data_IF_798053230350
#
_entry.id   IF_798053230350
#
_cell.length_a   1.000
_cell.length_b   1.000
_cell.length_c   1.000
_cell.angle_alpha   90.00
_cell.angle_beta   90.00
_cell.angle_gamma   90.00
#
_symmetry.space_group_name_H-M   'P 1'
#
loop_
_entity.id
_entity.type
_entity.pdbx_description
1 polymer ?
#
# COMPACT_ATOMS: atom_id res chain seq x y z
N UNK A 1 27.93 7.86 -8.37
CA UNK A 1 27.05 6.67 -8.19
C UNK A 1 25.80 7.17 -9.83
N UNK A 2 25.12 6.46 -10.05
CA UNK A 2 24.37 6.71 -11.25
C UNK A 2 22.98 7.73 -10.35
N UNK A 3 22.49 8.78 -10.61
CA UNK A 3 21.24 9.31 -10.00
C UNK A 3 20.47 8.48 -9.89
N UNK A 4 19.65 7.62 -8.63
CA UNK A 4 18.48 7.12 -8.35
C UNK A 4 17.21 7.52 -9.35
N UNK A 5 16.72 6.23 -10.59
CA UNK A 5 15.50 7.61 -10.61
C UNK A 5 14.33 7.25 -9.61
N UNK A 6 13.51 8.34 -9.57
CA UNK A 6 12.54 8.44 -8.75
C UNK A 6 11.06 7.84 -9.81
N UNK A 7 10.35 6.82 -8.78
CA UNK A 7 9.61 6.15 -9.46
C UNK A 7 8.49 7.28 -9.82
N UNK A 8 7.86 6.93 -10.75
CA UNK A 8 6.35 7.94 -11.02
C UNK A 8 5.42 7.87 -9.66
N UNK A 9 4.54 6.44 -9.75
CA UNK A 9 3.95 5.85 -9.33
C UNK A 9 4.39 4.03 -8.40
N UNK A 10 3.82 3.69 -7.45
CA UNK A 10 4.20 2.24 -6.99
C UNK A 10 2.34 1.60 -7.25
N UNK A 11 2.79 0.33 -7.30
CA UNK A 11 1.54 -0.66 -7.74
C UNK A 11 1.79 -1.63 -6.64
N UNK A 12 1.09 -2.01 -5.26
CA UNK A 12 0.70 -2.61 -4.29
C UNK A 12 -0.46 -3.73 -4.96
N UNK A 13 -0.22 -5.06 -4.22
CA UNK A 13 -1.16 -6.09 -4.48
C UNK A 13 -1.41 -7.01 -3.22
N UNK A 14 -3.09 -6.88 -3.03
CA UNK A 14 -3.24 -8.06 -1.75
C UNK A 14 -3.04 -7.20 -0.37
N UNK A 15 -2.85 -7.64 0.43
CA UNK A 15 -2.90 -7.50 1.86
C UNK A 15 -1.94 -7.80 3.09
N UNK A 16 -0.90 -8.18 2.66
CA UNK A 16 -0.12 -8.55 3.40
C UNK A 16 1.03 -7.43 4.06
N UNK A 17 1.74 -7.70 4.60
CA UNK A 17 3.12 -6.66 5.17
C UNK A 17 3.37 -6.09 4.22
N UNK A 18 4.29 -6.67 3.52
CA UNK A 18 4.71 -5.60 2.47
C UNK A 18 3.93 -5.21 1.13
N UNK A 19 2.45 -5.22 1.20
CA UNK A 19 1.53 -4.30 0.70
C UNK A 19 1.56 -3.05 1.64
N UNK A 20 1.49 -2.95 2.51
CA UNK A 20 1.24 -1.73 4.07
C UNK A 20 2.63 -0.97 4.34
N UNK A 21 3.69 -1.77 3.85
CA UNK A 21 4.98 -1.21 4.17
C UNK A 21 5.47 -0.38 2.68
N UNK A 22 5.20 -0.65 1.80
CA UNK A 22 5.16 0.09 0.79
C UNK A 22 4.86 0.69 0.43
N UNK A 23 3.16 0.76 0.82
CA UNK A 23 2.09 2.27 0.54
C UNK A 23 2.93 2.92 1.27
N UNK A 24 3.29 2.78 3.35
CA UNK A 24 3.30 3.53 3.66
C UNK A 24 4.62 4.46 3.26
N UNK A 25 5.87 4.07 2.75
CA UNK A 25 6.86 4.58 2.51
C UNK A 25 6.63 4.99 1.32
N UNK A 26 5.97 4.60 0.05
CA UNK A 26 6.00 5.72 -1.15
C UNK A 26 4.73 6.95 -0.38
N UNK A 27 4.00 6.94 0.04
CA UNK A 27 3.28 8.02 0.72
C UNK A 27 4.33 9.43 1.36
N UNK A 28 5.04 8.75 1.92
CA UNK A 28 6.74 9.41 2.84
C UNK A 28 7.11 10.25 1.70
N UNK A 29 7.77 9.37 0.47
CA UNK A 29 8.05 9.69 -0.37
C UNK A 29 7.42 10.61 -2.05
N UNK A 30 6.33 10.82 -1.28
CA UNK A 30 5.37 11.50 -2.11
C UNK A 30 5.57 10.61 -3.38
N UNK A 31 4.79 9.67 -3.76
CA UNK A 31 5.00 8.65 -4.71
C UNK A 31 3.55 8.48 -4.29
N UNK A 32 2.76 8.30 -5.84
CA UNK A 32 1.30 7.98 -5.50
C UNK A 32 0.83 6.54 -5.91
N UNK A 33 0.13 6.12 -5.36
CA UNK A 33 -0.04 4.70 -4.78
C UNK A 33 -1.23 3.80 -5.32
N UNK A 34 -1.34 2.62 -6.59
CA UNK A 34 -2.21 2.22 -7.11
C UNK A 34 -2.33 0.54 -5.70
N UNK A 35 -3.07 0.33 -5.44
CA UNK A 35 -4.28 -0.81 -4.75
C UNK A 35 -4.85 -1.38 -5.46
N UNK A 36 -4.24 -2.79 -5.88
CA UNK A 36 -5.18 -4.12 -6.66
C UNK A 36 -5.75 -4.92 -5.46
N UNK A 37 -6.66 -4.93 -5.94
CA UNK A 37 -7.58 -6.45 -4.72
C UNK A 37 -8.15 -5.59 -3.58
N UNK A 38 -7.97 -4.30 -3.06
CA UNK A 38 -8.42 -3.33 -2.33
C UNK A 38 -10.04 -3.67 -2.06
N UNK A 39 -10.70 -4.30 -2.25
CA UNK A 39 -11.96 -4.45 -2.77
C UNK A 39 -12.74 -6.04 -1.83
N UNK A 40 -11.72 -6.41 -1.36
CA UNK A 40 -12.56 -7.88 -0.16
C UNK A 40 -12.62 -6.97 1.27
N UNK A 41 -13.58 -7.06 2.12
CA UNK A 41 -13.64 -6.59 2.94
C UNK A 41 -14.21 -8.34 4.06
N UNK A 42 -13.37 -8.61 5.11
CA UNK A 42 -13.58 -9.25 6.20
C UNK A 42 -14.67 -9.31 7.34
N UNK A 43 -14.62 -7.61 7.64
CA UNK A 43 -14.87 -6.90 8.88
C UNK A 43 -14.43 -7.75 10.48
N UNK A 44 -13.23 -8.58 10.39
CA UNK A 44 -12.61 -8.90 11.22
C UNK A 44 -11.62 -8.49 11.54
N UNK A 45 -11.68 -7.80 12.22
CA UNK A 45 -10.18 -6.63 12.99
C UNK A 45 -9.46 -7.49 14.00
N UNK A 46 -9.82 -8.82 14.06
CA UNK A 46 -8.65 -10.26 14.41
C UNK A 46 -8.08 -10.88 13.29
N UNK A 47 -8.11 -10.22 12.16
CA UNK A 47 -7.28 -10.66 11.05
C UNK A 47 -6.22 -9.98 11.02
N UNK A 48 -4.99 -9.75 10.81
CA UNK A 48 -4.18 -8.83 10.60
C UNK A 48 -4.02 -8.13 8.69
N UNK A 49 -4.49 -9.48 7.95
CA UNK A 49 -5.27 -9.12 6.49
C UNK A 49 -5.79 -7.70 6.07
N UNK A 50 -6.87 -7.70 6.82
CA UNK A 50 -8.28 -6.74 7.06
C UNK A 50 -7.70 -5.27 7.67
N UNK A 51 -6.63 -5.61 8.85
CA UNK A 51 -5.75 -4.57 9.21
C UNK A 51 -5.55 -3.99 8.24
N UNK A 52 -4.28 -4.48 7.32
CA UNK A 52 -3.44 -4.28 6.67
C UNK A 52 -4.21 -3.63 5.03
N UNK A 53 -5.15 -4.08 4.71
CA UNK A 53 -6.21 -3.47 3.74
C UNK A 53 -6.74 -2.14 4.09
N UNK A 54 -7.26 -2.02 5.44
CA UNK A 54 -7.92 -1.05 5.90
C UNK A 54 -7.01 0.35 5.60
N UNK A 55 -5.71 -0.06 6.48
CA UNK A 55 -4.55 1.22 6.13
C UNK A 55 -4.07 1.32 4.83
N UNK A 56 -3.52 0.38 3.91
CA UNK A 56 -3.61 0.39 2.67
C UNK A 56 -4.60 1.32 1.86
N UNK A 57 -5.67 0.95 2.12
CA UNK A 57 -6.71 1.97 1.42
C UNK A 57 -7.06 2.90 1.64
N UNK A 58 -6.87 3.45 2.60
CA UNK A 58 -6.68 4.68 3.45
C UNK A 58 -5.33 5.65 3.13
N UNK A 59 -4.53 5.33 2.21
CA UNK A 59 -3.15 5.59 1.46
C UNK A 59 -3.22 6.42 0.28
N UNK A 60 -4.22 6.01 -0.57
CA UNK A 60 -3.89 6.65 -1.83
C UNK A 60 -4.70 8.26 -1.90
N UNK A 61 -4.03 9.04 -2.87
CA UNK A 61 -4.60 10.00 -3.44
C UNK A 61 -4.97 10.05 -5.03
#
# INVERSE_FOLDING_TARGET
MPKAERADAVLVVGDVNSTLACSIVAKKLNIPVAHVEAGLRSGDMTMPEEINRLVTDSIPD
#
